data_IF_493210208065
#
_entry.id   IF_493210208065
#
_cell.length_a   1.000
_cell.length_b   1.000
_cell.length_c   1.000
_cell.angle_alpha   90.00
_cell.angle_beta   90.00
_cell.angle_gamma   90.00
#
_symmetry.space_group_name_H-M   'P 1'
#
loop_
_entity.id
_entity.type
_entity.pdbx_description
1 polymer ?
#
# COMPACT_ATOMS: atom_id res chain seq x y z
N UNK A 1 -5.51 -17.36 -30.03
CA UNK A 1 -5.54 -17.59 -29.79
C UNK A 1 -5.03 -17.14 -28.54
N UNK A 2 -5.17 -17.27 -28.67
CA UNK A 2 -5.07 -17.53 -28.33
C UNK A 2 -3.96 -17.95 -27.27
N UNK A 3 -3.79 -18.32 -27.54
CA UNK A 3 -2.66 -18.93 -27.25
C UNK A 3 -1.68 -18.74 -26.81
N UNK A 4 -1.33 -18.92 -27.32
CA UNK A 4 -0.37 -17.84 -26.75
C UNK A 4 -1.31 -17.20 -25.32
N UNK A 5 -2.09 -17.07 -24.81
CA UNK A 5 -2.69 -16.07 -24.29
C UNK A 5 -2.34 -16.73 -22.64
N UNK A 6 -2.38 -18.51 -22.82
CA UNK A 6 -2.12 -19.24 -21.99
C UNK A 6 -0.40 -19.00 -21.23
N UNK A 7 0.19 -18.49 -22.28
CA UNK A 7 1.58 -17.95 -21.47
C UNK A 7 1.62 -16.90 -20.70
N UNK A 8 1.06 -15.86 -21.41
CA UNK A 8 0.55 -14.59 -21.14
C UNK A 8 0.41 -14.62 -19.77
N UNK A 9 -0.54 -15.32 -19.24
CA UNK A 9 -1.24 -15.66 -18.16
C UNK A 9 -0.40 -15.75 -16.81
N UNK A 10 0.36 -16.80 -17.05
CA UNK A 10 1.48 -16.66 -16.42
C UNK A 10 2.42 -15.97 -16.13
N UNK A 11 2.49 -14.78 -17.18
CA UNK A 11 3.03 -13.36 -17.18
C UNK A 11 2.86 -12.68 -17.14
N UNK A 12 1.75 -12.47 -16.46
CA UNK A 12 0.81 -11.83 -16.55
C UNK A 12 1.45 -10.67 -15.11
N UNK A 13 0.84 -9.13 -16.04
CA UNK A 13 1.97 -8.09 -15.72
C UNK A 13 1.63 -7.79 -14.23
N UNK A 14 2.55 -7.37 -13.29
CA UNK A 14 2.03 -6.47 -11.73
C UNK A 14 0.79 -5.57 -12.14
N UNK A 15 0.67 -4.86 -12.87
CA UNK A 15 0.04 -3.77 -12.97
C UNK A 15 -1.40 -4.16 -13.21
N UNK A 16 -1.71 -5.22 -14.36
CA UNK A 16 -2.10 -6.38 -14.45
C UNK A 16 -3.21 -6.58 -13.21
N UNK A 17 -2.41 -7.21 -12.60
CA UNK A 17 -2.86 -7.94 -11.23
C UNK A 17 -3.49 -7.28 -10.56
N UNK A 18 -2.39 -5.82 -10.52
CA UNK A 18 -3.37 -5.23 -9.50
C UNK A 18 -4.50 -4.24 -9.56
N UNK A 19 -4.39 -3.91 -11.17
CA UNK A 19 -5.57 -3.41 -11.72
C UNK A 19 -7.02 -4.76 -11.54
N UNK A 20 -6.62 -5.71 -11.64
CA UNK A 20 -7.91 -6.45 -11.09
C UNK A 20 -7.84 -7.19 -10.18
N UNK A 21 -7.72 -6.66 -9.10
CA UNK A 21 -7.85 -6.67 -7.80
C UNK A 21 -8.48 -5.15 -7.13
N UNK A 22 -7.80 -4.64 -8.07
CA UNK A 22 -8.86 -3.10 -7.21
C UNK A 22 -10.06 -3.42 -8.10
N UNK A 23 -10.36 -3.92 -9.05
CA UNK A 23 -11.73 -4.29 -9.69
C UNK A 23 -12.13 -4.74 -8.46
N UNK A 24 -11.93 -5.80 -8.05
CA UNK A 24 -12.89 -7.06 -7.13
C UNK A 24 -13.04 -5.86 -5.88
N UNK A 25 -11.98 -5.27 -5.41
CA UNK A 25 -12.09 -4.53 -4.08
C UNK A 25 -13.15 -3.54 -4.25
N UNK A 26 -13.88 -2.87 -5.63
CA UNK A 26 -14.23 -1.89 -5.42
C UNK A 26 -15.94 -2.54 -5.99
N UNK A 27 -16.10 -3.77 -5.74
CA UNK A 27 -17.54 -4.12 -5.62
C UNK A 27 -17.90 -4.68 -4.22
N UNK A 28 -16.86 -4.39 -3.20
CA UNK A 28 -17.16 -4.62 -1.70
C UNK A 28 -17.74 -3.45 -1.05
N UNK A 29 -18.72 -4.33 -0.19
CA UNK A 29 -19.50 -2.99 0.57
C UNK A 29 -18.16 -2.47 1.58
N UNK A 30 -18.43 -0.90 1.69
CA UNK A 30 -17.15 -0.04 2.40
C UNK A 30 -15.82 0.84 1.40
N UNK A 31 -16.13 -0.02 -0.13
CA UNK A 31 -14.89 0.28 -0.54
C UNK A 31 -15.07 1.99 -0.71
N UNK A 32 -16.26 2.87 -0.65
CA UNK A 32 -16.65 3.68 -0.51
C UNK A 32 -15.60 4.80 0.19
N UNK A 33 -15.22 3.98 1.32
CA UNK A 33 -14.25 4.84 2.27
C UNK A 33 -12.37 4.84 2.02
N UNK A 34 -12.29 3.51 1.50
CA UNK A 34 -10.63 4.03 0.90
C UNK A 34 -10.66 5.27 0.16
N UNK A 35 -10.00 5.78 0.27
CA UNK A 35 -9.19 6.97 -0.08
C UNK A 35 -8.14 6.62 -1.42
N UNK A 36 -7.09 5.96 -1.04
CA UNK A 36 -6.57 5.82 -1.58
C UNK A 36 -5.04 4.17 -1.37
N UNK A 37 -5.17 3.70 -2.49
CA UNK A 37 -4.71 2.47 -2.16
C UNK A 37 -2.47 2.40 -2.73
N UNK A 38 -1.62 1.76 -2.24
CA UNK A 38 -0.35 2.86 -2.88
C UNK A 38 0.39 0.99 -3.13
N UNK A 39 1.07 0.92 -3.99
CA UNK A 39 1.81 -0.33 -4.75
C UNK A 39 3.11 0.01 -4.01
N UNK A 40 3.57 -0.53 -3.07
CA UNK A 40 5.29 -0.66 -2.64
C UNK A 40 5.65 -1.56 -2.37
N UNK A 41 7.25 -1.79 -2.00
CA UNK A 41 8.04 -3.02 -1.88
C UNK A 41 8.32 -3.50 -3.24
N UNK A 42 8.41 -4.22 -2.98
CA UNK A 42 9.25 -5.19 -4.52
C UNK A 42 9.13 -5.00 -5.51
N UNK A 43 7.54 -5.01 -5.40
CA UNK A 43 6.55 -5.18 -6.32
C UNK A 43 6.86 -4.09 -7.50
N UNK A 44 6.67 -2.93 -6.82
CA UNK A 44 6.67 -1.78 -7.13
C UNK A 44 8.14 -1.22 -7.57
N UNK A 45 9.19 -1.73 -7.79
CA UNK A 45 10.14 -1.50 -8.43
C UNK A 45 10.85 -2.61 -9.33
N UNK A 46 9.90 -3.94 -9.38
CA UNK A 46 10.01 -4.67 -10.69
C UNK A 46 10.61 -5.78 -10.16
N UNK A 47 11.39 -6.17 -9.50
CA UNK A 47 12.27 -6.86 -8.99
C UNK A 47 11.09 -8.09 -7.96
N UNK A 48 10.05 -8.49 -8.25
CA UNK A 48 9.19 -9.54 -7.40
C UNK A 48 9.71 -10.43 -8.40
N UNK A 49 10.02 -12.16 -7.37
CA UNK A 49 10.08 -13.00 -7.97
C UNK A 49 8.59 -13.94 -8.05
N UNK A 50 8.86 -15.16 -8.12
CA UNK A 50 7.08 -15.41 -8.47
C UNK A 50 6.97 -15.95 -7.34
N UNK A 51 7.32 -16.07 -6.22
CA UNK A 51 7.22 -15.98 -4.68
C UNK A 51 7.08 -15.04 -3.89
N UNK A 52 7.11 -13.98 -4.44
CA UNK A 52 6.70 -12.20 -3.32
C UNK A 52 5.32 -12.19 -3.74
N UNK A 53 5.21 -11.49 -2.18
CA UNK A 53 3.82 -11.19 -2.00
C UNK A 53 3.64 -9.60 -2.66
N UNK A 54 2.71 -9.03 -2.95
CA UNK A 54 2.61 -7.42 -3.66
C UNK A 54 2.17 -6.82 -2.54
N UNK A 55 2.49 -6.16 -2.44
CA UNK A 55 2.54 -5.25 -0.99
C UNK A 55 1.62 -4.00 -1.44
N UNK A 56 0.32 -3.60 -0.88
CA UNK A 56 -0.60 -2.75 -1.32
C UNK A 56 -0.90 -2.10 0.18
N UNK A 57 -0.77 -0.68 0.29
CA UNK A 57 -1.38 0.32 1.27
C UNK A 57 -2.38 0.87 1.06
N UNK A 58 -3.49 0.85 2.24
CA UNK A 58 -4.47 1.08 1.92
C UNK A 58 -5.51 2.37 2.89
N UNK A 59 -5.52 3.50 2.52
CA UNK A 59 -6.08 4.32 3.56
C UNK A 59 -7.42 4.33 3.38
N UNK A 60 -8.18 3.53 4.84
CA UNK A 60 -9.70 3.42 5.14
C UNK A 60 -10.03 4.53 5.79
N UNK A 61 -11.06 5.03 5.46
CA UNK A 61 -11.31 6.43 6.27
C UNK A 61 -12.62 6.06 7.20
N UNK A 62 -12.08 5.45 8.27
CA UNK A 62 -12.87 4.86 9.53
C UNK A 62 -12.09 4.55 10.75
N UNK A 63 -12.74 4.09 11.75
CA UNK A 63 -11.98 3.63 12.71
C UNK A 63 -11.33 2.35 12.71
N UNK A 64 -9.96 1.82 13.96
CA UNK A 64 -9.47 0.73 13.57
C UNK A 64 -10.07 -0.35 13.17
N UNK A 65 -10.99 -0.45 14.10
CA UNK A 65 -12.21 -1.76 13.62
C UNK A 65 -12.52 -2.05 12.88
N UNK A 66 -13.32 -0.83 11.64
CA UNK A 66 -13.66 -0.64 10.32
C UNK A 66 -13.17 -1.17 9.45
N UNK A 67 -11.68 -0.16 9.66
CA UNK A 67 -10.72 -0.72 8.63
C UNK A 67 -9.96 -2.18 8.42
N UNK A 68 -10.15 -2.68 9.83
CA UNK A 68 -9.39 -4.31 9.59
C UNK A 68 -10.72 -5.22 8.97
N UNK A 69 -11.74 -5.16 9.74
CA UNK A 69 -13.26 -5.12 8.86
C UNK A 69 -13.57 -5.63 7.26
N UNK A 70 -12.87 -4.19 6.80
CA UNK A 70 -12.91 -4.33 5.48
C UNK A 70 -11.51 -5.11 4.64
N UNK A 71 -10.48 -4.66 5.42
CA UNK A 71 -8.90 -5.62 4.89
C UNK A 71 -9.49 -6.74 5.06
N UNK A 72 -9.94 -7.44 5.92
CA UNK A 72 -9.96 -8.59 5.84
C UNK A 72 -10.88 -9.05 5.23
N UNK A 73 -12.56 -8.61 4.44
CA UNK A 73 -13.21 -8.77 3.00
C UNK A 73 -12.56 -9.04 1.90
N UNK A 74 -11.80 -7.80 1.73
CA UNK A 74 -10.69 -8.02 0.75
C UNK A 74 -9.86 -9.49 0.70
N UNK A 75 -9.04 -9.26 1.90
CA UNK A 75 -8.10 -10.77 1.75
C UNK A 75 -8.75 -11.83 1.18
N UNK A 76 -9.98 -12.17 1.76
CA UNK A 76 -10.96 -13.12 1.83
C UNK A 76 -11.39 -13.67 0.29
N UNK A 77 -11.49 -12.12 -0.17
CA UNK A 77 -12.06 -12.43 -1.90
C UNK A 77 -10.71 -12.60 -3.00
N UNK A 78 -9.48 -11.91 -2.44
CA UNK A 78 -8.81 -11.87 -3.56
C UNK A 78 -7.65 -13.40 -3.61
N UNK A 79 -6.99 -13.80 -4.57
CA UNK A 79 -6.90 -15.55 -4.50
C UNK A 79 -5.66 -15.05 -3.71
N UNK A 80 -5.59 -16.39 -2.92
CA UNK A 80 -4.55 -16.72 -1.91
C UNK A 80 -3.85 -15.72 -1.22
N UNK A 81 -2.89 -16.10 -1.42
CA UNK A 81 -1.56 -15.62 -0.77
C UNK A 81 -0.87 -14.70 -1.29
N UNK A 82 -1.35 -13.93 -2.42
CA UNK A 82 -0.01 -13.31 -3.69
C UNK A 82 -0.55 -11.40 -2.76
N UNK A 83 -1.33 -11.38 -2.47
CA UNK A 83 -1.37 -10.20 -1.75
C UNK A 83 -0.89 -9.30 -0.61
N UNK A 84 -0.11 -8.35 0.13
CA UNK A 84 0.04 -8.74 1.87
C UNK A 84 -0.84 -7.44 1.39
N UNK A 85 -1.93 -6.89 2.19
CA UNK A 85 -2.36 -5.38 2.42
C UNK A 85 -2.62 -4.75 3.65
N UNK A 86 -1.84 -3.77 3.88
CA UNK A 86 -1.70 -3.09 5.31
C UNK A 86 -2.42 -1.80 5.12
N UNK A 87 -3.20 -1.37 6.64
CA UNK A 87 -3.93 -0.06 6.14
C UNK A 87 -3.08 1.03 6.75
N UNK A 88 -2.87 2.01 5.74
CA UNK A 88 -2.24 3.17 6.47
C UNK A 88 -1.43 3.61 7.83
N UNK A 89 -2.61 3.55 8.22
CA UNK A 89 -2.84 4.64 9.66
C UNK A 89 -2.21 3.25 10.49
N UNK A 90 -2.28 2.07 10.55
CA UNK A 90 -1.44 1.05 11.09
C UNK A 90 -0.31 0.82 10.88
N UNK A 91 0.15 1.49 10.00
CA UNK A 91 2.11 0.98 9.74
C UNK A 91 2.65 1.83 10.91
N UNK A 92 3.56 1.71 11.06
CA UNK A 92 4.64 2.55 11.46
C UNK A 92 5.03 3.88 10.81
N UNK A 93 5.64 4.78 11.56
CA UNK A 93 6.16 6.14 10.83
C UNK A 93 6.46 5.72 9.38
N UNK A 94 7.68 5.22 9.89
CA UNK A 94 8.47 4.63 8.73
C UNK A 94 8.72 3.76 7.46
N UNK A 95 7.50 3.26 7.95
CA UNK A 95 6.95 2.15 6.60
C UNK A 95 5.27 3.17 6.17
N UNK A 96 5.35 3.96 6.76
CA UNK A 96 4.18 4.74 6.04
C UNK A 96 4.90 5.55 4.61
N UNK A 97 6.41 6.11 4.75
CA UNK A 97 7.34 6.77 4.45
C UNK A 97 7.49 5.72 3.17
N UNK A 98 8.10 5.11 3.34
CA UNK A 98 8.30 3.84 2.48
C UNK A 98 7.00 3.39 1.96
N UNK A 99 5.78 3.58 2.47
CA UNK A 99 4.43 3.28 1.20
C UNK A 99 4.43 4.34 0.80
N UNK A 100 4.52 5.45 0.84
CA UNK A 100 4.58 6.61 0.09
C UNK A 100 5.58 6.80 -1.05
N UNK A 101 6.56 6.13 -1.44
CA UNK A 101 7.54 6.04 -2.15
C UNK A 101 6.56 5.39 -3.09
N UNK A 102 6.05 4.96 -3.08
CA UNK A 102 5.12 3.89 -3.75
C UNK A 102 4.80 4.47 -5.63
N UNK A 103 3.40 3.30 -5.77
CA UNK A 103 3.14 3.82 -7.01
C UNK A 103 1.53 3.98 -6.60
N UNK A 104 0.84 5.31 -6.75
CA UNK A 104 -0.48 4.89 -6.27
C UNK A 104 -1.32 4.58 -7.29
N UNK A 105 -1.97 3.28 -7.06
CA UNK A 105 -2.95 2.79 -8.09
C UNK A 105 -4.45 2.58 -8.01
N UNK A 106 -4.50 3.49 -7.17
CA UNK A 106 -6.03 4.00 -6.78
C UNK A 106 -5.83 5.18 -6.03
N UNK A 107 -7.17 6.28 -6.51
CA UNK A 107 -6.58 7.60 -5.43
C UNK A 107 -8.22 7.83 -5.61
N UNK A 108 -8.59 8.29 -4.64
CA UNK A 108 -10.08 8.67 -4.42
C UNK A 108 -9.80 10.63 -4.77
N UNK A 109 -9.15 10.70 -4.04
CA UNK A 109 -9.19 11.83 -3.36
C UNK A 109 -7.89 12.51 -3.69
N UNK A 110 -7.18 13.22 -4.79
CA UNK A 110 -5.67 13.09 -5.16
C UNK A 110 -5.67 14.57 -4.02
N UNK A 111 -6.10 15.30 -3.47
CA UNK A 111 -5.88 16.55 -2.60
C UNK A 111 -5.70 15.76 -1.69
N UNK A 112 -6.11 14.82 -0.97
CA UNK A 112 -6.44 14.08 0.20
C UNK A 112 -5.00 13.04 0.21
N UNK A 113 -4.29 12.44 -0.87
CA UNK A 113 -3.44 11.90 -0.79
C UNK A 113 -1.81 12.61 -0.49
N UNK A 114 -2.32 13.94 -1.43
CA UNK A 114 -1.09 14.89 -1.18
C UNK A 114 -1.17 15.56 0.21
N UNK A 115 -2.16 15.68 0.87
CA UNK A 115 -2.40 16.01 2.64
C UNK A 115 -1.89 15.22 3.36
N UNK A 116 -2.05 14.00 3.51
CA UNK A 116 -1.71 12.68 3.96
C UNK A 116 0.00 12.74 3.61
N UNK A 117 0.64 12.52 2.44
CA UNK A 117 1.89 12.39 2.16
C UNK A 117 2.27 13.83 3.04
N UNK A 118 2.26 14.86 2.91
CA UNK A 118 2.59 16.17 3.32
C UNK A 118 2.59 16.11 5.05
N UNK A 119 1.51 15.42 5.51
CA UNK A 119 1.46 15.34 7.24
C UNK A 119 2.78 13.95 7.50
N UNK A 120 2.71 12.89 6.76
CA UNK A 120 3.53 12.09 6.68
C UNK A 120 5.05 12.45 7.18
N UNK A 121 4.90 13.32 6.16
CA UNK A 121 6.66 13.41 5.33
C UNK A 121 6.98 14.35 7.25
N UNK A 122 6.37 15.18 7.33
CA UNK A 122 6.46 16.20 8.59
C UNK A 122 6.28 15.41 9.76
N UNK A 123 5.35 14.63 9.72
CA UNK A 123 5.76 13.93 11.44
C UNK A 123 6.97 13.02 11.27
N UNK A 124 7.76 12.71 10.19
CA UNK A 124 8.57 11.76 10.03
C UNK A 124 10.18 12.30 10.60
N UNK A 125 10.18 14.06 9.85
CA UNK A 125 11.01 14.56 9.53
C UNK A 125 11.36 15.43 11.37
N UNK A 126 10.37 15.27 11.64
CA UNK A 126 10.01 16.00 13.14
C UNK A 126 10.48 14.88 14.24
N UNK A 127 10.36 13.82 14.20
CA UNK A 127 11.06 12.42 14.37
C UNK A 127 12.59 12.37 14.25
N UNK A 128 12.72 12.52 13.15
CA UNK A 128 13.98 12.13 12.81
C UNK A 128 15.15 13.23 13.89
N UNK A 129 14.35 14.28 14.14
CA UNK A 129 14.70 15.36 14.66
C UNK A 129 15.00 15.20 16.18
N UNK A 130 14.05 14.98 16.39
CA UNK A 130 14.53 14.47 18.19
C UNK A 130 15.19 13.14 18.04
N UNK A 131 14.99 12.22 17.25
CA UNK A 131 15.88 11.42 17.26
C UNK A 131 17.56 11.90 17.31
N UNK A 132 17.61 12.39 16.48
CA UNK A 132 19.04 13.06 16.27
C UNK A 132 19.55 13.98 17.33
N UNK A 133 18.34 14.52 17.92
CA UNK A 133 18.76 15.54 19.28
C UNK A 133 19.04 14.42 20.44
N UNK A 134 18.41 13.79 20.37
CA UNK A 134 18.89 12.91 21.55
C UNK A 134 19.42 11.39 21.70
N UNK A 135 20.25 11.31 20.14
CA UNK A 135 21.61 10.45 20.19
C UNK A 135 22.48 11.06 19.38
N UNK A 136 22.36 12.21 18.45
CA UNK A 136 23.59 12.74 17.83
C UNK A 136 24.31 12.97 18.48
N UNK A 137 24.27 13.53 20.10
CA UNK A 137 25.15 14.06 20.93
C UNK A 137 26.29 13.03 20.82
N UNK A 138 25.78 11.43 21.38
CA UNK A 138 26.01 10.34 21.24
C UNK A 138 27.09 10.18 20.56
N UNK A 139 26.53 9.86 19.01
CA UNK A 139 26.68 9.54 17.83
C UNK A 139 27.71 10.45 17.59
N UNK A 140 27.84 11.53 17.26
CA UNK A 140 28.75 12.72 16.24
C UNK A 140 29.85 12.89 17.28
N UNK A 141 30.01 12.60 19.11
CA UNK A 141 30.82 13.14 19.54
C UNK A 141 32.04 11.68 19.10
#
# INVERSE_FOLDING_TARGET
MTHSKISRKTKRSIPDTVAAAINQMQKIPGFEQVQFIILYGSAQEERMTADSDIDLCMYYDGDREDAGLFRHKVLSLLPDTLFDIQIFEQLPLYVRIEALKGIPVYTRDTRFLYDKATETIRDFDNFKHRLYDYTGQVLMQ
#
